data_IF_219756805681
#
_entry.id   IF_219756805681
#
_cell.length_a   1.000
_cell.length_b   1.000
_cell.length_c   1.000
_cell.angle_alpha   90.00
_cell.angle_beta   90.00
_cell.angle_gamma   90.00
#
_symmetry.space_group_name_H-M   'P 1'
#
loop_
_entity.id
_entity.type
_entity.pdbx_description
1 polymer ?
#
# COMPACT_ATOMS: atom_id res chain seq x y z
N UNK A 1 1.34 13.47 -16.05
CA UNK A 1 1.25 13.01 -14.37
C UNK A 1 1.65 12.07 -14.07
N UNK A 2 2.43 11.68 -12.57
CA UNK A 2 2.62 10.42 -12.41
C UNK A 2 1.61 9.52 -12.71
N UNK A 3 1.37 8.40 -12.91
CA UNK A 3 0.66 7.41 -12.60
C UNK A 3 -0.13 6.81 -11.65
N UNK A 4 -0.83 6.26 -11.22
CA UNK A 4 -1.55 5.67 -9.82
C UNK A 4 -0.34 5.17 -9.10
N UNK A 5 0.13 4.02 -10.01
CA UNK A 5 1.15 3.04 -9.49
C UNK A 5 2.49 3.52 -8.91
N UNK A 6 2.27 4.54 -9.45
CA UNK A 6 3.78 5.80 -8.99
C UNK A 6 3.13 6.67 -7.21
N UNK A 7 1.80 6.92 -7.28
CA UNK A 7 1.17 7.32 -6.09
C UNK A 7 1.29 6.43 -4.87
N UNK A 8 0.74 5.26 -5.49
CA UNK A 8 1.14 3.94 -4.09
C UNK A 8 2.16 4.14 -4.09
N UNK A 9 3.34 3.59 -4.89
CA UNK A 9 4.88 3.16 -4.41
C UNK A 9 5.52 4.04 -3.06
N UNK A 10 4.98 5.52 -3.90
CA UNK A 10 5.56 7.02 -2.98
C UNK A 10 4.30 7.05 -1.63
N UNK A 11 3.71 7.36 -1.68
CA UNK A 11 2.68 6.77 -0.40
C UNK A 11 3.36 5.48 0.63
N UNK A 12 3.37 4.26 0.28
CA UNK A 12 4.36 3.07 0.65
C UNK A 12 5.23 3.69 1.32
N UNK A 13 6.60 4.19 0.53
CA UNK A 13 7.83 4.35 0.74
C UNK A 13 7.43 5.89 1.93
N UNK A 14 6.81 6.49 2.30
CA UNK A 14 6.79 7.67 3.13
C UNK A 14 5.64 6.64 4.49
N UNK A 15 5.34 5.38 3.95
CA UNK A 15 4.95 5.11 5.60
C UNK A 15 5.69 4.35 5.95
N UNK A 16 6.73 4.45 5.33
CA UNK A 16 8.51 3.44 6.22
C UNK A 16 7.77 1.71 6.21
N UNK A 17 6.97 1.28 5.08
CA UNK A 17 6.83 0.10 4.88
C UNK A 17 7.17 -0.82 3.87
N UNK A 18 7.49 -1.99 3.37
CA UNK A 18 7.55 -2.89 2.17
C UNK A 18 6.95 -3.16 1.66
N UNK A 19 6.83 -3.68 0.17
CA UNK A 19 5.82 -4.18 -0.01
C UNK A 19 6.34 -5.91 -0.55
N UNK A 20 5.52 -6.52 0.16
CA UNK A 20 5.85 -8.06 0.10
C UNK A 20 5.72 -8.71 -1.48
N UNK A 21 4.26 -8.18 -1.46
CA UNK A 21 3.38 -9.04 -2.84
C UNK A 21 2.70 -7.81 -3.18
N UNK A 22 2.32 -7.93 -4.66
CA UNK A 22 1.25 -7.48 -5.08
C UNK A 22 0.46 -8.23 -5.67
N UNK A 23 -1.22 -8.43 -5.35
CA UNK A 23 -1.90 -9.20 -6.70
C UNK A 23 -2.77 -8.66 -7.26
N UNK A 24 -2.68 -7.99 -8.49
CA UNK A 24 -3.99 -7.65 -8.75
C UNK A 24 -5.15 -8.62 -9.93
N UNK A 25 -6.07 -7.77 -9.62
CA UNK A 25 -7.22 -8.80 -10.47
C UNK A 25 -8.66 -8.32 -11.00
N UNK A 26 -8.73 -8.50 -11.95
CA UNK A 26 -9.80 -8.01 -12.59
C UNK A 26 -11.07 -8.08 -12.45
N UNK A 27 -12.06 -7.82 -12.25
CA UNK A 27 -13.62 -8.16 -11.80
C UNK A 27 -14.52 -7.43 -13.05
N UNK A 28 -14.75 -8.21 -14.30
CA UNK A 28 -15.38 -7.16 -15.15
C UNK A 28 -14.70 -6.26 -16.27
N UNK A 29 -14.81 -5.18 -15.98
CA UNK A 29 -14.50 -3.91 -16.15
C UNK A 29 -13.09 -3.26 -15.00
N UNK A 30 -13.58 -4.11 -13.77
CA UNK A 30 -12.93 -3.24 -12.64
C UNK A 30 -11.88 -3.63 -12.59
N UNK A 31 -10.34 -3.09 -11.81
CA UNK A 31 -9.14 -3.20 -11.55
C UNK A 31 -9.14 -3.23 -9.95
N UNK A 32 -8.72 -4.45 -9.70
CA UNK A 32 -8.47 -4.18 -7.67
C UNK A 32 -7.07 -5.00 -7.65
N UNK A 33 -6.16 -3.43 -7.09
CA UNK A 33 -4.84 -4.26 -6.66
C UNK A 33 -4.81 -4.15 -5.27
N UNK A 34 -4.25 -5.29 -4.72
CA UNK A 34 -3.95 -6.00 -3.62
C UNK A 34 -2.96 -5.78 -3.65
N UNK A 35 -2.11 -5.03 -2.36
CA UNK A 35 -0.88 -4.91 -1.61
C UNK A 35 -0.43 -5.71 -0.62
N UNK A 36 0.39 -6.55 -0.02
CA UNK A 36 0.35 -7.38 1.04
C UNK A 36 1.85 -6.44 1.57
N UNK A 37 1.85 -5.61 2.86
CA UNK A 37 3.04 -4.96 3.14
C UNK A 37 3.72 -5.30 4.33
N UNK A 38 4.65 -5.08 4.93
CA UNK A 38 5.44 -5.55 5.81
C UNK A 38 6.16 -4.12 6.71
N UNK A 39 7.09 -4.35 7.89
CA UNK A 39 7.89 -3.66 8.25
C UNK A 39 8.73 -3.95 7.13
N UNK A 40 9.81 -2.63 7.19
CA UNK A 40 11.40 -2.60 6.43
C UNK A 40 11.91 -3.85 7.03
N UNK A 41 11.92 -3.98 8.24
CA UNK A 41 13.10 -5.30 8.46
C UNK A 41 12.27 -6.69 8.11
N UNK A 42 11.16 -6.78 7.05
CA UNK A 42 10.48 -7.81 6.80
C UNK A 42 9.84 -8.76 7.69
N UNK A 43 9.21 -8.29 9.12
CA UNK A 43 8.44 -8.86 10.23
C UNK A 43 6.71 -8.05 9.88
N UNK A 44 5.75 -8.80 10.28
CA UNK A 44 4.82 -7.71 10.74
C UNK A 44 4.43 -6.68 10.89
N UNK A 45 3.52 -5.74 10.82
CA UNK A 45 3.56 -4.81 11.22
C UNK A 45 2.15 -5.37 12.42
N UNK A 46 2.39 -4.45 13.47
CA UNK A 46 1.99 -4.75 14.54
C UNK A 46 -0.08 -4.01 13.97
N UNK A 47 -1.10 -4.08 14.93
CA UNK A 47 -2.09 -3.73 14.90
C UNK A 47 -2.10 -2.14 14.62
N UNK A 48 -1.46 -1.28 15.41
CA UNK A 48 -1.07 0.22 15.69
C UNK A 48 -0.91 0.60 14.83
N UNK A 49 0.35 -0.02 14.10
CA UNK A 49 1.20 0.27 13.43
C UNK A 49 0.28 0.39 12.11
N UNK A 50 -0.22 -1.09 11.56
CA UNK A 50 -1.02 -1.14 10.81
C UNK A 50 -2.35 0.06 10.60
N UNK A 51 -2.67 0.40 11.64
CA UNK A 51 -3.89 1.46 11.47
C UNK A 51 -3.42 3.05 10.85
N UNK A 52 -2.59 2.85 11.86
CA UNK A 52 -1.37 4.50 11.56
C UNK A 52 -1.01 4.34 10.03
N UNK A 53 -0.79 2.83 9.42
CA UNK A 53 -0.51 3.30 7.96
C UNK A 53 -1.53 3.60 7.01
N UNK A 54 -2.66 2.57 7.22
CA UNK A 54 -3.75 2.66 6.64
C UNK A 54 -4.35 4.27 6.43
N UNK A 55 -4.67 4.97 7.77
CA UNK A 55 -4.67 6.51 8.18
C UNK A 55 -3.91 7.45 7.10
N UNK A 56 -2.58 6.69 6.98
CA UNK A 56 -1.89 7.98 5.91
C UNK A 56 -1.61 7.64 4.35
N UNK A 57 -1.93 6.24 4.23
CA UNK A 57 -2.42 6.06 3.04
C UNK A 57 -3.75 6.60 2.33
N UNK A 58 -4.87 6.76 2.95
CA UNK A 58 -6.24 7.19 3.09
C UNK A 58 -5.90 8.69 2.88
N UNK A 59 -5.32 8.92 3.08
CA UNK A 59 -5.07 10.87 3.27
C UNK A 59 -3.93 11.10 1.82
N UNK A 60 -3.04 10.36 1.65
CA UNK A 60 -2.12 10.48 0.58
C UNK A 60 -3.17 10.00 -1.26
N UNK A 61 -3.87 9.24 -0.65
CA UNK A 61 -4.42 8.51 -1.88
C UNK A 61 -5.84 9.01 -2.35
N UNK A 62 -6.13 10.08 -1.36
CA UNK A 62 -7.66 11.00 -1.71
C UNK A 62 -7.24 11.78 -3.02
#
# INVERSE_FOLDING_TARGET
MPGLLFRIGDAVTRCRVDIRSAIVTTLGAEAIDTLYVTEIAGGPLTKERADEVVGRLREMLR
#
